data_IF_363603555765
#
_entry.id   IF_363603555765
#
_cell.length_a   1.000
_cell.length_b   1.000
_cell.length_c   1.000
_cell.angle_alpha   90.00
_cell.angle_beta   90.00
_cell.angle_gamma   90.00
#
_symmetry.space_group_name_H-M   'P 1'
#
loop_
_entity.id
_entity.type
_entity.pdbx_description
1 polymer ?
#
# COMPACT_ATOMS: atom_id res chain seq x y z
N UNK A 1 -16.89 18.55 27.46
CA UNK A 1 -16.53 18.76 25.33
C UNK A 1 -14.91 18.08 25.23
N UNK A 2 -15.11 16.69 25.15
CA UNK A 2 -13.97 15.86 25.18
C UNK A 2 -13.68 14.96 23.98
N UNK A 3 -12.81 15.19 22.96
CA UNK A 3 -12.57 14.06 22.04
C UNK A 3 -12.29 15.35 21.02
N UNK A 4 -11.37 15.71 20.45
CA UNK A 4 -10.88 15.59 18.97
C UNK A 4 -9.23 14.83 18.71
N UNK A 5 -8.68 14.40 19.62
CA UNK A 5 -7.59 13.41 19.35
C UNK A 5 -7.07 11.99 18.94
N UNK A 6 -8.73 11.57 18.75
CA UNK A 6 -8.43 10.00 19.00
C UNK A 6 -8.31 9.73 17.16
N UNK A 7 -9.02 10.70 15.99
CA UNK A 7 -8.96 10.35 14.62
C UNK A 7 -7.73 10.64 14.20
N UNK A 8 -6.33 11.01 14.83
CA UNK A 8 -5.39 11.25 14.45
C UNK A 8 -4.24 10.04 14.28
N UNK A 9 -4.28 9.76 15.37
CA UNK A 9 -3.53 8.49 15.88
C UNK A 9 -4.22 6.92 14.87
N UNK A 10 -5.86 7.13 14.79
CA UNK A 10 -5.91 6.27 14.04
C UNK A 10 -5.64 6.15 11.98
N UNK A 11 -5.54 7.41 12.21
CA UNK A 11 -5.37 7.78 10.96
C UNK A 11 -3.45 7.68 10.51
N UNK A 12 -2.59 8.38 11.66
CA UNK A 12 -1.39 7.65 11.16
C UNK A 12 -0.92 6.11 11.88
N UNK A 13 -1.68 5.30 12.30
CA UNK A 13 -1.57 3.76 12.61
C UNK A 13 -2.12 3.30 10.75
N UNK A 14 -3.45 3.34 10.62
CA UNK A 14 -3.49 3.18 8.97
C UNK A 14 -2.65 3.80 8.24
N UNK A 15 -1.63 5.14 8.19
CA UNK A 15 -0.58 5.43 6.92
C UNK A 15 0.00 4.07 7.26
N UNK A 16 0.76 3.84 8.65
CA UNK A 16 1.81 2.64 8.93
C UNK A 16 1.73 1.52 8.54
N UNK A 17 0.51 1.05 8.60
CA UNK A 17 -0.25 0.17 8.04
C UNK A 17 -0.28 0.01 6.15
N UNK A 18 -1.06 0.86 6.15
CA UNK A 18 -0.57 0.68 4.12
C UNK A 18 0.77 1.18 3.32
N UNK A 19 1.84 1.68 4.46
CA UNK A 19 2.90 1.67 4.07
C UNK A 19 3.82 0.60 3.96
N UNK A 20 3.96 -0.42 5.31
CA UNK A 20 3.57 -1.27 5.39
C UNK A 20 3.31 -2.65 4.08
N UNK A 21 2.22 -2.79 4.21
CA UNK A 21 1.42 -3.34 2.96
C UNK A 21 1.96 -2.88 1.99
N UNK A 22 2.27 -2.12 1.51
CA UNK A 22 2.80 -1.24 0.21
C UNK A 22 4.07 -1.73 -0.29
N UNK A 23 5.17 -1.75 0.90
CA UNK A 23 6.49 -2.84 1.03
C UNK A 23 6.98 -4.07 0.35
N UNK A 24 5.70 -4.51 1.43
CA UNK A 24 5.78 -6.11 1.05
C UNK A 24 4.81 -6.37 -0.83
N UNK A 25 3.94 -5.72 -0.95
CA UNK A 25 3.92 -6.31 -2.35
C UNK A 25 5.16 -5.37 -2.90
N UNK A 26 5.30 -4.24 -3.13
CA UNK A 26 7.10 -3.96 -3.50
C UNK A 26 8.06 -5.03 -3.83
N UNK A 27 7.86 -5.88 -2.55
CA UNK A 27 9.17 -6.88 -2.37
C UNK A 27 8.85 -8.19 -2.99
N UNK A 28 7.39 -8.01 -3.32
CA UNK A 28 6.62 -9.53 -4.04
C UNK A 28 7.12 -9.14 -5.20
N UNK A 29 6.37 -8.26 -6.04
CA UNK A 29 6.70 -7.33 -7.36
C UNK A 29 8.18 -7.66 -7.85
N UNK A 30 9.18 -7.34 -6.90
CA UNK A 30 10.47 -7.49 -7.02
C UNK A 30 10.97 -8.91 -7.32
N UNK A 31 10.41 -9.59 -5.94
CA UNK A 31 10.18 -11.49 -6.54
C UNK A 31 9.89 -11.67 -7.98
N UNK A 32 8.97 -11.16 -8.30
CA UNK A 32 8.45 -11.67 -9.60
C UNK A 32 9.16 -11.40 -11.06
N UNK A 33 9.77 -10.34 -10.66
CA UNK A 33 10.58 -9.67 -12.10
C UNK A 33 11.68 -10.14 -11.74
N UNK A 34 12.39 -10.83 -10.64
CA UNK A 34 13.83 -11.62 -10.75
C UNK A 34 13.42 -13.00 -11.78
N UNK A 35 12.30 -13.55 -11.72
CA UNK A 35 12.19 -14.63 -12.47
C UNK A 35 12.31 -14.47 -13.91
N UNK A 36 13.63 -15.08 -14.71
CA UNK A 36 13.04 -14.66 -16.00
C UNK A 36 12.33 -15.37 -16.96
N UNK A 37 11.62 -16.30 -16.39
CA UNK A 37 10.07 -17.06 -17.02
C UNK A 37 9.49 -17.18 -15.84
N UNK A 38 8.68 -16.57 -15.66
CA UNK A 38 6.94 -16.10 -14.96
C UNK A 38 5.86 -17.28 -15.75
N UNK A 39 5.45 -18.04 -14.88
CA UNK A 39 4.45 -19.00 -15.00
C UNK A 39 3.14 -18.31 -15.58
N UNK A 40 2.31 -18.56 -16.24
CA UNK A 40 1.14 -17.83 -15.98
C UNK A 40 0.00 -17.49 -15.09
N UNK A 41 0.42 -18.49 -13.62
CA UNK A 41 -0.25 -17.71 -12.59
C UNK A 41 0.23 -16.63 -11.69
N UNK A 42 2.26 -16.64 -11.97
CA UNK A 42 2.72 -15.97 -11.77
C UNK A 42 2.29 -14.40 -12.24
N UNK A 43 2.23 -14.57 -13.80
CA UNK A 43 2.23 -13.11 -14.29
C UNK A 43 0.62 -12.70 -14.11
N UNK A 44 -0.28 -13.36 -13.59
CA UNK A 44 -1.40 -13.03 -13.24
C UNK A 44 -1.12 -12.70 -11.71
N UNK A 45 -0.59 -13.36 -11.15
CA UNK A 45 -0.14 -12.79 -9.34
C UNK A 45 0.97 -11.38 -9.54
N UNK A 46 1.21 -10.86 -10.59
CA UNK A 46 2.30 -9.88 -10.76
C UNK A 46 1.28 -8.78 -11.37
N UNK A 47 0.17 -9.44 -12.41
CA UNK A 47 -0.69 -8.44 -12.65
C UNK A 47 -1.61 -7.69 -11.34
N UNK A 48 -1.88 -8.60 -10.23
CA UNK A 48 -3.06 -8.46 -9.14
C UNK A 48 -2.08 -7.78 -8.27
N UNK A 49 -0.66 -8.16 -8.03
CA UNK A 49 0.01 -7.12 -7.12
C UNK A 49 0.48 -5.79 -7.74
N UNK A 50 0.63 -5.56 -8.58
CA UNK A 50 0.58 -4.01 -9.51
C UNK A 50 -0.80 -3.68 -8.96
N UNK A 51 -1.47 -3.85 -9.29
CA UNK A 51 -3.12 -3.13 -8.89
C UNK A 51 -3.14 -3.05 -7.72
N UNK A 52 -2.95 -3.89 -7.01
CA UNK A 52 -2.98 -3.40 -5.04
C UNK A 52 -2.07 -2.70 -4.81
N UNK A 53 -0.57 -2.19 -5.25
CA UNK A 53 -0.01 -1.77 -5.04
C UNK A 53 -0.24 -0.16 -5.46
N UNK A 54 -0.61 -0.10 -6.78
CA UNK A 54 -1.28 0.96 -7.27
C UNK A 54 -2.67 1.56 -5.96
N UNK A 55 -3.87 0.64 -5.82
CA UNK A 55 -4.52 1.19 -4.96
C UNK A 55 -4.21 1.57 -3.28
N UNK A 56 -3.09 0.62 -2.87
CA UNK A 56 -2.60 0.94 -1.47
C UNK A 56 -1.68 2.36 -1.67
N UNK A 57 -0.79 3.04 -2.69
CA UNK A 57 -0.47 4.15 -3.08
C UNK A 57 -1.40 4.85 -3.29
N UNK A 58 -2.27 5.06 -4.11
CA UNK A 58 -3.87 6.40 -3.72
C UNK A 58 -4.59 5.90 -2.50
N UNK A 59 -4.48 5.13 -1.96
CA UNK A 59 -5.45 5.31 -0.66
C UNK A 59 -4.40 6.02 0.23
N UNK A 60 -2.85 5.89 0.80
CA UNK A 60 -1.71 6.23 1.41
C UNK A 60 -1.90 8.15 0.55
N UNK A 61 -2.04 8.29 -0.46
CA UNK A 61 -1.94 9.90 -1.09
C UNK A 61 -3.31 10.26 -0.77
N UNK A 62 -4.38 9.70 -0.66
CA UNK A 62 -5.62 10.36 -0.41
C UNK A 62 -5.50 10.56 1.21
N UNK A 63 -4.97 9.43 1.73
CA UNK A 63 -4.58 10.05 4.02
C UNK A 63 -3.86 10.91 4.11
N UNK A 64 -2.72 10.74 3.33
CA UNK A 64 -1.96 12.01 3.53
C UNK A 64 -2.62 13.54 2.97
N UNK A 65 -3.27 13.47 1.94
CA UNK A 65 -3.77 14.71 1.42
C UNK A 65 -5.18 14.99 2.66
N UNK A 66 -5.96 14.16 3.21
CA UNK A 66 -6.70 14.38 3.84
C UNK A 66 -6.25 14.69 5.48
N UNK A 67 -4.83 14.35 5.97
CA UNK A 67 -4.45 14.71 7.58
C UNK A 67 -3.78 15.96 6.72
N UNK A 68 -3.71 16.88 6.01
CA UNK A 68 -2.31 17.75 5.54
C UNK A 68 -0.81 17.22 5.77
N UNK A 69 -0.43 16.31 6.07
CA UNK A 69 1.03 15.72 5.59
C UNK A 69 1.64 15.50 4.46
N UNK A 70 0.67 16.80 3.19
CA UNK A 70 1.37 16.94 2.45
C UNK A 70 2.51 17.87 1.74
#
# INVERSE_FOLDING_TARGET
METPMANQDETFELLERLSVEHAALERRLNELDTYHSLTREEELERAQVKKLKLQKKDQIAWLSRKTGLA
#
